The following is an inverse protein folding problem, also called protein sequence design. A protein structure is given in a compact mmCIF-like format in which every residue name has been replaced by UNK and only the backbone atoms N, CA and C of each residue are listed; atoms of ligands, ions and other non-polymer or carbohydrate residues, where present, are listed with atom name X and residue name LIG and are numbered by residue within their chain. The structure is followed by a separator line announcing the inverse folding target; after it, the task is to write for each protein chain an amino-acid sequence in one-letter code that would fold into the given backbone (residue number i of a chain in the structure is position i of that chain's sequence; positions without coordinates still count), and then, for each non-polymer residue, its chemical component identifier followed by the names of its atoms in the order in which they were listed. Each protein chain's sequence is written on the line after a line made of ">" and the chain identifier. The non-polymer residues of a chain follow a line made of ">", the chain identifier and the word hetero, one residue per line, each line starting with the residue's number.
data_IF_001074461801
#
_entry.id   IF_001074461801
#
_cell.length_a   1.000
_cell.length_b   1.000
_cell.length_c   1.000
_cell.angle_alpha   90.00
_cell.angle_beta   90.00
_cell.angle_gamma   90.00
#
_symmetry.space_group_name_H-M   'P 1'
#
loop_
_entity.id
_entity.type
_entity.pdbx_description
1 polymer ?
#
# COMPACT_ATOMS: atom_id res chain seq x y z
N UNK A 1 -8.04 0.74 -15.90
CA UNK A 1 -7.74 -0.66 -16.39
C UNK A 1 -6.46 -0.92 -17.17
N UNK A 2 -5.52 -0.19 -16.25
CA UNK A 2 -3.77 -0.94 -16.66
C UNK A 2 -3.61 -1.53 -15.33
N UNK A 3 -3.85 -1.15 -14.44
CA UNK A 3 -3.61 -2.01 -13.03
C UNK A 3 -3.40 -3.45 -12.93
N UNK A 4 -4.49 -3.49 -13.45
CA UNK A 4 -4.89 -5.33 -13.21
C UNK A 4 -3.78 -6.02 -14.48
N UNK A 5 -3.10 -5.34 -15.49
CA UNK A 5 -2.26 -5.94 -16.72
C UNK A 5 -1.11 -5.99 -15.79
N UNK A 6 -0.57 -5.14 -14.94
CA UNK A 6 0.57 -5.49 -14.16
C UNK A 6 0.85 -6.17 -13.19
N UNK A 7 -0.45 -6.84 -12.19
CA UNK A 7 -0.40 -8.07 -11.35
C UNK A 7 -0.23 -9.26 -12.06
N UNK A 8 -1.06 -9.13 -13.80
CA UNK A 8 -1.00 -10.51 -14.43
C UNK A 8 0.14 -10.76 -15.61
N UNK A 9 1.14 -9.77 -15.12
CA UNK A 9 2.64 -9.94 -16.16
C UNK A 9 3.09 -11.18 -15.56
N UNK A 10 3.43 -11.95 -16.33
CA UNK A 10 3.80 -13.59 -16.16
C UNK A 10 5.57 -13.67 -16.18
N UNK A 11 6.26 -12.06 -16.09
CA UNK A 11 7.21 -12.01 -15.41
C UNK A 11 7.65 -12.61 -13.98
N UNK A 12 8.82 -13.26 -13.79
CA UNK A 12 9.20 -13.64 -12.35
C UNK A 12 9.66 -11.58 -11.95
N UNK A 13 8.93 -11.47 -11.07
CA UNK A 13 8.65 -9.60 -11.04
C UNK A 13 9.77 -9.67 -8.97
N UNK A 14 10.24 -9.39 -9.03
CA UNK A 14 10.89 -9.26 -7.38
C UNK A 14 10.22 -8.42 -6.71
N UNK A 15 10.54 -8.76 -5.33
CA UNK A 15 10.09 -7.93 -4.22
C UNK A 15 10.01 -6.36 -4.34
N UNK A 16 11.40 -6.23 -5.03
CA UNK A 16 12.00 -4.64 -4.97
C UNK A 16 11.03 -3.97 -6.35
N UNK A 17 11.11 -4.70 -7.28
CA UNK A 17 9.87 -4.26 -8.62
C UNK A 17 8.63 -4.21 -7.95
N UNK A 18 8.11 -4.81 -7.31
CA UNK A 18 6.55 -5.06 -6.45
C UNK A 18 6.58 -3.60 -5.59
N UNK A 19 7.70 -3.17 -4.50
CA UNK A 19 7.75 -1.94 -3.71
C UNK A 19 7.87 -1.34 -4.52
N UNK A 20 8.71 -0.92 -5.80
CA UNK A 20 9.08 0.28 -6.77
C UNK A 20 7.64 0.55 -7.25
N UNK A 21 6.83 -0.41 -7.78
CA UNK A 21 5.00 -0.40 -8.47
C UNK A 21 4.49 0.45 -7.45
N UNK A 22 4.36 -0.03 -5.84
CA UNK A 22 3.73 0.34 -5.04
C UNK A 22 3.52 1.80 -4.88
N UNK A 23 5.01 2.14 -4.43
CA UNK A 23 5.83 3.64 -4.27
C UNK A 23 5.50 4.48 -5.29
N UNK A 24 5.46 4.33 -6.75
CA UNK A 24 4.90 4.86 -7.90
C UNK A 24 3.54 5.30 -7.83
N UNK A 25 2.74 4.17 -7.70
CA UNK A 25 1.42 4.14 -7.39
C UNK A 25 1.16 5.03 -6.18
N UNK A 26 1.51 4.78 -5.20
CA UNK A 26 1.55 5.72 -4.01
C UNK A 26 1.32 7.74 -4.45
N UNK A 27 3.06 7.70 -4.85
CA UNK A 27 3.37 9.26 -5.56
C UNK A 27 2.07 9.61 -6.17
N UNK A 28 2.12 8.86 -7.43
CA UNK A 28 0.94 9.70 -8.40
C UNK A 28 -0.31 10.10 -8.07
N UNK A 29 -0.88 8.61 -7.06
CA UNK A 29 -1.99 8.95 -6.64
C UNK A 29 -2.36 9.91 -5.48
N UNK A 30 -1.09 10.32 -5.21
CA UNK A 30 -1.38 11.40 -3.61
C UNK A 30 -0.92 12.85 -4.45
N UNK A 31 0.18 12.87 -5.41
CA UNK A 31 0.08 13.93 -6.43
C UNK A 31 -1.25 14.71 -6.82
N UNK A 32 -1.82 13.80 -7.88
CA UNK A 32 -3.49 14.27 -8.27
C UNK A 32 -4.37 14.48 -6.75
N UNK A 33 -4.31 14.44 -5.48
CA UNK A 33 -4.93 14.70 -4.71
C UNK A 33 -4.45 15.72 -4.27
N UNK A 34 -3.65 16.57 -3.97
CA UNK A 34 -2.51 17.52 -3.47
C UNK A 34 -2.07 16.89 -1.97
N UNK A 35 -1.79 15.93 -1.98
CA UNK A 35 -1.73 15.56 -0.52
C UNK A 35 0.35 14.89 -1.12
N UNK A 36 0.54 15.67 0.35
CA UNK A 36 2.20 15.24 0.47
C UNK A 36 2.79 13.99 0.31
N UNK A 37 3.50 13.26 -0.02
CA UNK A 37 4.17 11.53 0.14
C UNK A 37 5.67 11.96 1.16
N UNK A 38 5.55 11.72 2.05
CA UNK A 38 7.29 11.60 2.65
C UNK A 38 7.41 10.03 2.38
N UNK A 39 8.02 9.78 1.81
CA UNK A 39 8.65 8.10 1.71
C UNK A 39 10.24 7.52 2.05
N UNK A 40 10.30 6.81 2.81
CA UNK A 40 11.34 6.57 3.43
C UNK A 40 11.08 4.55 3.13
N UNK A 41 13.08 4.17 2.45
CA UNK A 41 12.37 3.24 2.26
C UNK A 41 14.35 2.66 3.15
N UNK A 42 14.52 1.70 3.83
CA UNK A 42 15.37 1.13 4.56
C UNK A 42 16.10 -0.60 4.50
N UNK A 43 16.83 -1.12 4.78
CA UNK A 43 17.36 -1.92 5.15
C UNK A 43 18.12 -2.83 3.88
N UNK A 44 18.24 -3.60 4.05
CA UNK A 44 19.06 -4.69 3.03
C UNK A 44 18.15 -5.46 2.23
N UNK A 45 17.52 -4.98 0.64
CA UNK A 45 16.30 -5.65 0.62
C UNK A 45 17.26 -6.81 -0.62
N UNK A 46 16.70 -8.21 -0.55
CA UNK A 46 16.96 -9.04 -0.86
C UNK A 46 16.52 -9.10 -2.61
N UNK A 47 17.08 -9.96 -3.68
CA UNK A 47 16.38 -10.06 -4.72
C UNK A 47 15.73 -11.34 -4.94
N UNK A 48 14.61 -11.46 -4.24
CA UNK A 48 13.07 -12.36 -4.07
C UNK A 48 11.94 -12.12 -4.84
N UNK A 49 11.65 -13.01 -5.45
CA UNK A 49 10.66 -13.46 -6.71
C UNK A 49 9.39 -13.10 -5.37
N UNK A 50 8.02 -12.64 -5.87
CA UNK A 50 6.69 -12.61 -5.21
C UNK A 50 5.83 -13.28 -5.97
N UNK A 51 5.37 -14.40 -5.69
CA UNK A 51 3.89 -14.71 -6.78
C UNK A 51 3.51 -13.84 -7.52
N UNK A 52 2.64 -13.74 -8.83
CA UNK A 52 1.59 -12.97 -8.84
C UNK A 52 0.85 -12.27 -7.65
N UNK A 53 -0.09 -13.73 -6.84
CA UNK A 53 -1.17 -13.16 -5.66
C UNK A 53 -0.31 -12.42 -4.53
N UNK A 54 0.62 -12.70 -4.47
CA UNK A 54 1.29 -11.69 -3.26
C UNK A 54 1.41 -10.44 -3.87
N UNK A 55 1.98 -10.33 -5.01
CA UNK A 55 1.86 -9.06 -6.03
C UNK A 55 0.77 -7.96 -5.65
N UNK A 56 0.06 -8.39 -6.14
CA UNK A 56 -1.49 -8.10 -6.68
C UNK A 56 -2.33 -8.08 -4.86
N UNK A 57 -2.12 -8.89 -3.86
CA UNK A 57 -2.87 -8.81 -2.61
C UNK A 57 -1.91 -7.43 -2.18
N UNK A 58 -0.69 -7.30 -2.17
CA UNK A 58 0.31 -5.98 -1.92
C UNK A 58 -0.44 -4.70 -2.21
N UNK A 59 -0.36 -4.73 -3.21
CA UNK A 59 -0.99 -3.60 -4.26
C UNK A 59 -2.62 -3.08 -3.72
N UNK A 60 -3.02 -3.94 -3.72
CA UNK A 60 -4.27 -3.91 -3.43
C UNK A 60 -4.89 -3.71 -1.78
N UNK A 61 -3.93 -3.84 -0.58
CA UNK A 61 -3.44 -3.57 0.19
C UNK A 61 -3.23 -1.72 0.45
N UNK A 62 -2.23 -1.75 -0.58
CA UNK A 62 -1.45 0.06 -0.64
C UNK A 62 -2.78 0.72 -0.99
N UNK A 63 -3.53 0.50 -1.89
CA UNK A 63 -4.76 0.94 -2.96
C UNK A 63 -5.82 1.51 -1.86
N UNK A 64 -6.37 0.16 -0.91
CA UNK A 64 -7.20 0.64 0.20
C UNK A 64 -6.96 1.21 1.31
N UNK A 65 -5.40 1.50 1.77
CA UNK A 65 -5.10 2.36 3.03
C UNK A 65 -5.38 3.66 1.94
N UNK A 66 -4.73 4.22 1.05
CA UNK A 66 -4.64 5.46 0.32
C UNK A 66 -6.33 5.89 0.11
N UNK A 67 -7.07 4.45 -0.16
CA UNK A 67 -8.34 5.00 -0.41
C UNK A 67 -9.39 5.76 0.86
N UNK A 68 -8.85 4.79 2.38
CA UNK A 68 -9.35 4.91 3.46
C UNK A 68 -8.81 6.37 4.04
N UNK A 69 -7.62 6.75 3.38
CA UNK A 69 -7.10 7.94 3.57
C UNK A 69 -8.11 9.40 3.00
N UNK A 70 -8.23 9.05 1.28
CA UNK A 70 -9.02 9.84 0.59
C UNK A 70 -10.27 10.15 0.95
N UNK A 71 -11.40 8.87 1.54
CA UNK A 71 -12.57 9.06 2.17
C UNK A 71 -12.55 9.52 3.57
N UNK A 72 -12.12 9.41 4.62
CA UNK A 72 -11.84 9.61 5.70
C UNK A 72 -11.04 10.31 6.64
N UNK A 73 -9.84 10.70 6.35
CA UNK A 73 -8.46 11.11 6.95
C UNK A 73 -8.70 12.96 7.17
N UNK A 74 -9.18 13.20 6.32
CA UNK A 74 -9.13 14.54 5.93
C UNK A 74 -7.47 14.85 5.88
N UNK A 75 -6.47 14.17 6.02
CA UNK A 75 -5.07 14.58 5.74
C UNK A 75 -4.72 15.39 4.79
N UNK A 76 -3.38 15.98 5.28
CA UNK A 76 -2.40 16.84 4.26
C UNK A 76 -1.18 15.92 3.65
N UNK A 77 -0.83 14.88 4.19
CA UNK A 77 0.27 14.24 4.51
C UNK A 77 0.55 12.99 4.49
N UNK A 78 0.42 11.96 3.93
CA UNK A 78 0.70 10.41 3.96
C UNK A 78 2.22 10.51 4.14
N UNK A 79 3.06 9.67 5.30
CA UNK A 79 4.02 8.82 5.53
C UNK A 79 3.94 7.50 5.01
N UNK A 80 5.04 7.10 3.94
CA UNK A 80 5.28 6.04 3.53
C UNK A 80 6.39 5.32 3.95
N UNK A 81 6.27 4.17 4.94
CA UNK A 81 7.68 3.20 5.39
C UNK A 81 7.60 2.44 4.79
N UNK A 82 8.58 1.78 4.16
CA UNK A 82 9.00 0.17 3.42
C UNK A 82 10.37 0.04 4.65
N UNK A 83 10.77 -1.16 5.09
CA UNK A 83 11.91 -1.25 5.49
C UNK A 83 11.68 -2.79 5.64
N UNK A 84 13.37 -3.53 5.29
CA UNK A 84 13.60 -4.77 5.20
C UNK A 84 14.50 -4.72 6.75
N UNK A 85 13.25 -6.05 7.38
CA UNK A 85 14.64 -6.71 9.14
C UNK A 85 14.43 -8.22 8.43
N UNK A 86 13.43 -8.68 9.39
CA UNK A 86 13.13 -10.14 9.69
C UNK A 86 12.06 -9.93 8.82
N UNK A 87 12.04 -10.15 7.28
CA UNK A 87 11.00 -9.47 6.48
C UNK A 87 10.56 -8.29 5.81
N UNK A 88 9.31 -8.33 5.00
CA UNK A 88 9.35 -6.74 4.92
C UNK A 88 8.29 -6.24 5.63
N UNK A 89 8.23 -5.09 6.01
CA UNK A 89 7.58 -4.06 6.83
C UNK A 89 6.73 -2.89 5.85
N UNK A 90 5.47 -2.96 5.30
CA UNK A 90 5.27 -1.76 5.01
C UNK A 90 4.43 -0.83 5.79
N UNK A 91 4.70 0.33 6.83
CA UNK A 91 3.44 1.28 7.32
C UNK A 91 3.41 2.55 6.33
N UNK A 92 1.69 2.98 6.23
CA UNK A 92 0.86 3.95 5.87
C UNK A 92 0.61 4.38 6.57
N UNK A 93 0.86 5.55 7.31
CA UNK A 93 -0.07 6.48 8.01
C UNK A 93 0.23 7.75 7.16
N UNK A 94 -1.36 8.78 7.74
CA UNK A 94 -1.65 9.89 7.55
C UNK A 94 -1.69 11.01 9.14
N UNK A 95 -1.88 12.26 8.52
CA UNK A 95 -1.89 13.19 9.84
C UNK A 95 -3.23 13.35 9.95
N UNK A 96 -4.15 12.92 9.71
CA UNK A 96 -5.81 13.00 9.70
C UNK A 96 -6.51 12.71 10.57
N UNK A 97 -7.73 13.06 11.02
CA UNK A 97 -8.46 13.03 12.20
C UNK A 97 -8.59 11.95 12.79
N UNK A 98 -7.89 10.78 11.91
CA UNK A 98 -8.33 9.37 13.22
C UNK A 98 -9.20 8.37 12.57
N UNK A 99 -9.18 7.11 13.30
CA UNK A 99 -10.20 6.09 13.11
C UNK A 99 -11.70 6.55 13.83
N UNK A 100 -12.73 6.52 13.44
CA UNK A 100 -13.98 6.70 13.86
C UNK A 100 -14.43 5.76 14.59
N UNK A 101 -14.96 6.29 16.30
CA UNK A 101 -15.38 5.00 16.98
C UNK A 101 -16.46 4.31 16.42
N UNK A 102 -15.82 2.93 16.80
CA UNK A 102 -16.45 1.79 15.76
C UNK A 102 -18.07 1.47 15.50
N UNK A 103 -18.72 2.34 15.52
CA UNK A 103 -20.28 2.12 15.67
C UNK A 103 -21.57 2.66 14.63
N UNK A 104 -20.80 3.30 13.35
CA UNK A 104 -21.33 3.80 12.22
C UNK A 104 -20.73 3.36 11.25
N UNK A 105 -20.64 1.90 10.35
CA UNK A 105 -20.49 1.75 9.27
C UNK A 105 -19.56 1.27 8.89
N UNK A 106 -18.77 0.54 9.85
CA UNK A 106 -17.84 -0.62 9.63
C UNK A 106 -17.71 -1.10 8.07
N UNK A 107 -17.07 -0.22 7.24
CA UNK A 107 -16.54 -1.19 5.79
C UNK A 107 -16.25 -2.44 6.00
N UNK A 108 -16.03 -3.72 4.46
CA UNK A 108 -15.00 -4.40 5.20
C UNK A 108 -13.60 -4.48 4.44
N UNK A 109 -13.29 -2.82 4.05
CA UNK A 109 -11.59 -2.87 3.98
C UNK A 109 -10.46 -3.11 4.67
N UNK A 110 -10.54 -2.96 5.94
CA UNK A 110 -9.49 -3.00 7.09
C UNK A 110 -9.74 -5.07 7.40
N UNK A 111 -10.61 -5.54 6.92
CA UNK A 111 -10.92 -7.06 7.11
C UNK A 111 -10.25 -7.67 6.07
N UNK A 112 -10.42 -7.20 4.93
CA UNK A 112 -10.11 -7.74 3.13
C UNK A 112 -8.54 -7.65 3.53
N UNK A 113 -7.96 -6.39 4.00
CA UNK A 113 -6.31 -6.15 4.30
C UNK A 113 -5.51 -7.26 4.81
N UNK A 114 -6.47 -7.26 6.41
CA UNK A 114 -6.07 -8.43 6.92
C UNK A 114 -6.08 -9.70 6.41
N UNK A 115 -7.09 -10.64 5.61
CA UNK A 115 -6.96 -11.92 5.22
C UNK A 115 -6.23 -11.46 3.73
N UNK A 116 -5.94 -10.50 3.19
CA UNK A 116 -4.12 -10.99 2.21
C UNK A 116 -3.19 -11.28 2.75
N UNK A 117 -2.93 -10.04 3.63
CA UNK A 117 -1.59 -10.71 4.46
C UNK A 117 -1.61 -11.57 5.06
N UNK A 118 -2.41 -12.62 5.87
CA UNK A 118 -2.20 -13.75 6.57
C UNK A 118 -2.58 -14.85 5.58
N UNK A 119 -2.69 -14.83 4.42
CA UNK A 119 -2.96 -16.21 3.22
C UNK A 119 -1.99 -15.94 2.02
#
# INVERSE_FOLDING_TARGET
>A
MRELLWSMDTERRSLRDTVDHCTLYTRSYLTEHDIKLELTVTGDWPDLPLDPRQRRDLFLVVKEALHNVMKHANASTVTMTWQWSNGMDLVIQDDGIGLASTTDHAGNGLSNMRERIRN
#
